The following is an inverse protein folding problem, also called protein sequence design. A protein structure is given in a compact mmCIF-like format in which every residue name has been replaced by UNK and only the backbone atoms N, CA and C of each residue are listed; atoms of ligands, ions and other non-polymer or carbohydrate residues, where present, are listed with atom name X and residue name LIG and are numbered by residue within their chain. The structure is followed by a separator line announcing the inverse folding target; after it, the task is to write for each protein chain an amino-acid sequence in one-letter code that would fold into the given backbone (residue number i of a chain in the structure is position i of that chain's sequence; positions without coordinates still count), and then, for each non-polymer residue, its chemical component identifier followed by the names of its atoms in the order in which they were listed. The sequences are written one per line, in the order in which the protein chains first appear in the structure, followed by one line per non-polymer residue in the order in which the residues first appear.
data_IF_330342412145
#
_entry.id   IF_330342412145
#
_cell.length_a   1.000
_cell.length_b   1.000
_cell.length_c   1.000
_cell.angle_alpha   90.00
_cell.angle_beta   90.00
_cell.angle_gamma   90.00
#
_symmetry.space_group_name_H-M   'P 1'
#
loop_
_entity.id
_entity.type
_entity.pdbx_description
1 polymer ?
#
# COMPACT_ATOMS: atom_id res chain seq x y z
N UNK A 1 -3.14 -11.94 8.13
CA UNK A 1 -3.84 -11.88 6.06
C UNK A 1 -5.00 -10.40 6.36
N UNK A 2 -4.82 -9.78 5.09
CA UNK A 2 -5.61 -9.10 4.68
C UNK A 2 -6.23 -8.80 3.20
N UNK A 3 -7.21 -9.63 3.43
CA UNK A 3 -8.00 -10.42 2.19
C UNK A 3 -8.27 -8.77 1.02
N UNK A 4 -8.48 -7.71 1.72
CA UNK A 4 -9.18 -6.10 0.90
C UNK A 4 -7.89 -5.79 0.77
N UNK A 5 -6.53 -5.56 1.33
CA UNK A 5 -5.46 -4.98 0.75
C UNK A 5 -4.68 -5.78 -0.32
N UNK A 6 -5.07 -7.38 -0.50
CA UNK A 6 -4.46 -7.91 -1.81
C UNK A 6 -5.54 -7.46 -2.81
N UNK A 7 -7.11 -7.56 -2.81
CA UNK A 7 -8.04 -7.13 -3.61
C UNK A 7 -7.72 -5.92 -4.06
N UNK A 8 -7.31 -5.21 -3.27
CA UNK A 8 -7.37 -3.37 -3.66
C UNK A 8 -5.86 -3.66 -4.67
N UNK A 9 -4.96 -4.10 -4.69
CA UNK A 9 -3.36 -4.15 -5.30
C UNK A 9 -4.05 -4.50 -6.38
N UNK A 10 -4.23 -6.02 -6.27
CA UNK A 10 -5.11 -6.85 -7.67
C UNK A 10 -6.14 -5.65 -8.93
N UNK A 11 -6.86 -5.05 -8.16
CA UNK A 11 -7.66 -4.18 -8.58
C UNK A 11 -7.19 -2.77 -9.35
N UNK A 12 -5.78 -2.24 -8.89
CA UNK A 12 -5.35 -1.35 -9.37
C UNK A 12 -4.49 -0.96 -10.63
N UNK A 13 -4.73 -2.24 -11.65
CA UNK A 13 -3.44 -2.61 -12.38
C UNK A 13 -3.18 -1.20 -13.46
N UNK A 14 -4.70 -0.86 -14.12
CA UNK A 14 -4.40 0.32 -14.37
C UNK A 14 -4.05 1.99 -14.02
N UNK A 15 -4.94 2.07 -12.67
CA UNK A 15 -4.70 3.20 -12.02
C UNK A 15 -3.56 3.44 -11.56
N UNK A 16 -3.15 2.33 -10.51
CA UNK A 16 -1.82 2.12 -10.17
C UNK A 16 -1.46 2.92 -8.70
N UNK A 17 -3.04 3.01 -7.94
CA UNK A 17 -3.33 4.34 -7.17
C UNK A 17 -2.37 3.35 -5.48
N UNK A 18 -2.13 4.31 -4.79
CA UNK A 18 -1.74 4.17 -3.73
C UNK A 18 -2.03 3.67 -2.25
N UNK A 19 -1.89 1.84 -2.17
CA UNK A 19 -2.46 1.73 -0.97
C UNK A 19 -2.13 2.06 0.46
N UNK A 20 -2.68 2.59 1.91
CA UNK A 20 -1.92 2.79 2.75
C UNK A 20 -2.61 2.01 3.67
N UNK A 21 -1.53 1.10 4.55
CA UNK A 21 -1.83 0.27 4.99
C UNK A 21 -1.65 0.79 6.71
N UNK A 22 -1.90 0.17 7.80
CA UNK A 22 -1.77 0.21 8.83
C UNK A 22 -0.77 -0.31 9.39
N UNK A 23 -0.06 0.07 10.31
CA UNK A 23 1.69 -0.41 10.87
C UNK A 23 1.33 -1.36 11.44
N UNK A 24 0.66 -1.49 12.49
CA UNK A 24 -0.24 -2.60 13.49
C UNK A 24 -0.76 -4.22 12.55
N UNK A 25 -0.78 -3.91 11.39
CA UNK A 25 -1.70 -5.03 10.56
C UNK A 25 -0.07 -5.91 10.27
N UNK A 26 -0.52 -7.28 10.83
CA UNK A 26 0.33 -7.93 10.73
C UNK A 26 1.45 -8.73 9.16
N UNK A 27 0.22 -7.46 8.26
CA UNK A 27 1.22 -7.61 6.90
C UNK A 27 1.98 -6.36 6.80
N UNK A 28 2.06 -5.27 7.80
CA UNK A 28 3.00 -4.42 8.13
C UNK A 28 4.55 -4.59 7.59
N UNK A 29 4.74 -5.57 8.02
CA UNK A 29 6.15 -6.89 7.63
C UNK A 29 6.33 -7.28 6.20
N UNK A 30 4.93 -7.75 5.54
CA UNK A 30 4.84 -7.94 4.33
C UNK A 30 4.95 -6.75 3.62
N UNK A 31 3.54 -5.64 4.11
CA UNK A 31 3.95 -4.66 3.00
C UNK A 31 4.63 -3.22 3.05
N UNK A 32 6.23 -3.98 3.30
CA UNK A 32 7.45 -2.77 3.98
C UNK A 32 7.38 -1.57 2.58
N UNK A 33 6.76 -1.87 1.44
CA UNK A 33 6.72 -1.09 0.14
C UNK A 33 5.57 -0.11 0.42
N UNK A 34 4.39 -0.15 1.39
CA UNK A 34 3.35 0.51 1.16
C UNK A 34 3.85 1.56 2.12
N UNK A 35 2.81 2.99 2.23
CA UNK A 35 3.16 4.26 3.39
C UNK A 35 1.95 3.45 4.48
N UNK A 36 3.17 2.67 5.37
CA UNK A 36 2.58 2.29 6.46
C UNK A 36 2.70 3.53 7.89
N UNK A 37 1.41 3.84 8.19
CA UNK A 37 0.78 4.93 9.20
C UNK A 37 0.05 4.49 10.19
N UNK A 38 0.05 4.75 11.64
CA UNK A 38 -0.66 4.35 12.58
C UNK A 38 -1.42 4.88 12.59
N UNK A 39 -2.79 4.52 13.19
CA UNK A 39 -4.52 4.27 13.16
C UNK A 39 -4.68 5.29 14.33
N UNK A 40 -3.57 5.55 15.56
CA UNK A 40 -3.82 5.90 16.59
C UNK A 40 -3.04 7.42 16.92
N UNK A 41 -2.30 7.78 15.63
CA UNK A 41 -1.57 8.89 15.67
C UNK A 41 -2.16 9.59 14.32
N UNK A 42 -2.08 10.87 14.49
CA UNK A 42 -2.55 12.00 13.60
C UNK A 42 -1.71 12.42 12.46
N UNK A 43 -0.59 11.64 12.65
CA UNK A 43 0.48 11.32 11.73
C UNK A 43 -0.44 10.82 10.36
N UNK A 44 -0.87 10.31 10.41
CA UNK A 44 -2.39 9.63 9.60
C UNK A 44 -2.46 10.69 8.24
N UNK A 45 -2.88 11.73 8.86
CA UNK A 45 -2.95 13.13 7.99
C UNK A 45 -2.21 13.25 6.82
N UNK A 46 -0.63 13.07 7.51
CA UNK A 46 0.04 13.36 6.61
C UNK A 46 0.31 12.36 5.73
N UNK A 47 0.57 10.96 5.63
CA UNK A 47 0.86 9.51 5.11
C UNK A 47 -1.12 9.85 4.17
N UNK A 48 -1.95 10.17 4.26
CA UNK A 48 -3.05 10.64 3.22
C UNK A 48 -2.52 11.64 2.11
N UNK A 49 -2.19 12.85 2.61
CA UNK A 49 -1.59 13.42 2.14
C UNK A 49 -0.82 13.39 1.08
N UNK A 50 0.43 12.50 1.41
CA UNK A 50 2.00 11.71 0.89
C UNK A 50 1.14 11.25 -0.43
N UNK A 51 -0.23 10.42 0.16
CA UNK A 51 -0.47 9.13 -0.97
C UNK A 51 -1.40 9.96 -1.91
N UNK A 52 -2.35 11.16 -1.70
CA UNK A 52 -3.32 11.80 -2.79
C UNK A 52 -2.50 12.84 -3.64
N UNK A 53 -1.05 12.75 -3.22
CA UNK A 53 0.05 13.80 -3.49
C UNK A 53 0.93 13.29 -4.71
N UNK A 54 1.05 12.12 -4.30
CA UNK A 54 2.45 11.31 -4.87
C UNK A 54 2.03 11.23 -6.29
N UNK A 55 3.04 11.44 -7.12
CA UNK A 55 3.09 11.59 -8.62
C UNK A 55 2.79 10.13 -9.32
N UNK A 56 2.22 10.37 -10.88
CA UNK A 56 2.67 8.68 -11.20
C UNK A 56 3.32 8.07 -11.53
N UNK A 57 4.80 8.31 -12.19
CA UNK A 57 5.68 7.67 -11.91
C UNK A 57 6.07 6.91 -10.58
N UNK A 58 5.84 7.69 -9.59
CA UNK A 58 5.88 6.72 -7.93
C UNK A 58 5.11 6.22 -7.99
N UNK A 59 3.81 6.06 -7.72
CA UNK A 59 2.96 5.34 -7.46
C UNK A 59 3.05 4.18 -8.50
N UNK A 60 3.44 3.90 -10.01
CA UNK A 60 3.46 3.09 -10.64
C UNK A 60 4.89 2.19 -10.15
N UNK A 61 5.64 2.60 -9.17
CA UNK A 61 6.77 2.29 -9.05
C UNK A 61 6.38 1.75 -7.35
N UNK A 62 5.34 2.05 -6.72
CA UNK A 62 4.77 1.61 -5.49
C UNK A 62 3.95 0.45 -6.07
N UNK A 63 3.17 0.60 -7.21
CA UNK A 63 2.02 -0.52 -7.05
C UNK A 63 3.19 -1.78 -7.27
N UNK A 64 3.94 -1.55 -8.54
CA UNK A 64 4.80 -2.76 -8.86
C UNK A 64 5.27 -3.58 -7.90
N UNK A 65 6.13 -2.82 -6.85
CA UNK A 65 6.44 -3.64 -5.78
C UNK A 65 5.58 -4.58 -4.98
N UNK A 66 4.43 -3.87 -4.22
CA UNK A 66 3.25 -4.01 -3.68
C UNK A 66 2.62 -5.59 -4.52
N UNK A 67 2.35 -5.45 -5.72
CA UNK A 67 1.94 -6.62 -6.40
C UNK A 67 3.06 -7.61 -6.75
N UNK A 68 4.29 -7.29 -7.16
CA UNK A 68 5.79 -8.43 -7.34
C UNK A 68 5.23 -9.06 -5.53
N UNK A 69 5.08 -8.50 -4.25
CA UNK A 69 4.97 -9.43 -2.88
C UNK A 69 3.95 -10.36 -2.73
N UNK A 70 2.83 -9.80 -3.18
CA UNK A 70 1.47 -10.45 -2.95
C UNK A 70 1.24 -11.48 -3.81
N UNK A 71 1.93 -11.45 -5.13
CA UNK A 71 1.82 -12.63 -6.62
C UNK A 71 3.09 -13.40 -5.72
N UNK A 72 4.01 -13.34 -5.15
CA UNK A 72 4.94 -14.06 -4.42
C UNK A 72 4.63 -14.55 -3.65
N UNK A 73 3.66 -14.49 -2.71
CA UNK A 73 3.36 -15.15 -1.23
C UNK A 73 1.62 -15.97 -1.94
N UNK A 74 1.38 -16.24 -2.89
CA UNK A 74 0.37 -16.85 -3.28
C UNK A 74 0.26 -18.50 -3.66
N UNK A 75 1.62 -19.24 -2.72
CA UNK A 75 1.94 -20.51 -3.02
C UNK A 75 1.64 -21.20 -1.48
#
# INVERSE_FOLDING_TARGET
MKIVANEYVASQNEWKDVLLLSERVGAAEQAKDSFLFSPWDLDMVDSIGKGITTGHQQRAAIHKKSEAHIMGNTR
#
